data_IF_659695926316
#
_entry.id   IF_659695926316
#
_cell.length_a   1.000
_cell.length_b   1.000
_cell.length_c   1.000
_cell.angle_alpha   90.00
_cell.angle_beta   90.00
_cell.angle_gamma   90.00
#
_symmetry.space_group_name_H-M   'P 1'
#
loop_
_entity.id
_entity.type
_entity.pdbx_description
1 polymer ?
#
# COMPACT_ATOMS: atom_id res chain seq x y z
N UNK A 1 -23.67 9.59 1.76
CA UNK A 1 -23.37 9.22 1.58
C UNK A 1 -21.95 9.05 1.30
N UNK A 2 -22.04 8.70 2.06
CA UNK A 2 -20.38 9.51 1.88
C UNK A 2 -19.83 8.43 0.84
N UNK A 3 -18.81 8.30 0.21
CA UNK A 3 -17.85 7.45 -0.35
C UNK A 3 -16.74 8.08 0.41
N UNK A 4 -16.39 7.90 1.21
CA UNK A 4 -15.45 8.90 2.16
C UNK A 4 -14.05 7.66 1.32
N UNK A 5 -14.43 6.22 1.60
CA UNK A 5 -12.94 6.04 1.51
C UNK A 5 -13.11 5.58 -0.69
N UNK A 6 -12.95 6.37 -1.42
CA UNK A 6 -13.24 6.01 -2.61
C UNK A 6 -12.09 5.82 -3.20
N UNK A 7 -10.97 6.53 -2.97
CA UNK A 7 -9.59 6.45 -3.14
C UNK A 7 -8.56 5.59 -2.63
N UNK A 8 -8.17 4.49 -2.68
CA UNK A 8 -7.42 3.71 -1.82
C UNK A 8 -6.33 3.63 -2.62
N UNK A 9 -4.88 3.69 -1.65
CA UNK A 9 -3.46 3.47 -1.61
C UNK A 9 -3.29 2.21 -1.34
N UNK A 10 -2.30 1.34 -2.35
CA UNK A 10 -2.04 -0.05 -1.31
C UNK A 10 -0.08 0.32 -1.46
N UNK A 11 0.73 0.45 -1.20
CA UNK A 11 2.29 0.27 -0.53
C UNK A 11 2.75 -1.21 -0.12
N UNK A 12 3.01 -1.34 -1.74
CA UNK A 12 3.59 -3.16 -1.71
C UNK A 12 2.77 -4.23 -2.64
N UNK A 13 4.00 -4.23 -3.64
CA UNK A 13 3.08 -4.82 -4.78
C UNK A 13 3.81 -6.17 -4.79
N UNK A 14 3.87 -6.93 -3.48
CA UNK A 14 3.83 -8.46 -3.29
C UNK A 14 2.67 -9.13 -3.72
N UNK A 15 2.50 -10.41 -2.85
CA UNK A 15 1.37 -11.46 -3.25
C UNK A 15 0.18 -10.63 -2.40
N UNK A 16 -0.13 -10.38 -1.30
CA UNK A 16 -0.57 -10.14 -0.31
C UNK A 16 -0.97 -8.49 -0.68
N UNK A 17 -0.51 -7.54 -1.02
CA UNK A 17 -0.34 -6.27 -1.60
C UNK A 17 -1.31 -6.52 -2.60
N UNK A 18 -0.97 -7.19 -3.28
CA UNK A 18 -1.58 -6.97 -4.92
C UNK A 18 -3.44 -7.73 -4.79
N UNK A 19 -3.53 -8.96 -3.75
CA UNK A 19 -4.67 -9.50 -3.36
C UNK A 19 -5.55 -8.56 -3.05
N UNK A 20 -4.96 -7.78 -1.61
CA UNK A 20 -5.75 -6.65 -1.22
C UNK A 20 -6.16 -5.25 -2.33
N UNK A 21 -5.12 -5.49 -3.00
CA UNK A 21 -5.69 -4.19 -4.08
C UNK A 21 -7.09 -4.91 -4.69
N UNK A 22 -6.93 -6.11 -5.71
CA UNK A 22 -7.57 -6.65 -6.11
C UNK A 22 -9.43 -6.49 -5.41
N UNK A 23 -8.94 -7.03 -3.67
CA UNK A 23 -9.94 -6.95 -2.99
C UNK A 23 -10.64 -5.52 -3.32
N UNK A 24 -10.44 -4.83 -3.07
CA UNK A 24 -10.46 -3.22 -3.00
C UNK A 24 -11.21 -3.12 -4.24
N UNK A 25 -10.50 -3.31 -5.31
CA UNK A 25 -11.49 -3.21 -6.90
C UNK A 25 -12.36 -3.47 -7.03
N UNK A 26 -12.72 -4.53 -6.73
CA UNK A 26 -14.17 -5.06 -6.80
C UNK A 26 -15.17 -5.00 -5.59
N UNK A 27 -14.25 -3.95 -5.17
CA UNK A 27 -15.45 -3.52 -4.00
C UNK A 27 -15.70 -2.13 -4.51
N UNK A 28 -15.37 -1.75 -5.87
CA UNK A 28 -15.62 -0.80 -6.59
C UNK A 28 -14.71 0.44 -6.11
N UNK A 29 -13.70 0.05 -5.44
CA UNK A 29 -12.60 1.68 -5.10
C UNK A 29 -11.67 1.88 -6.22
N UNK A 30 -11.44 3.28 -6.23
CA UNK A 30 -10.12 3.20 -7.01
C UNK A 30 -9.10 3.24 -6.49
N UNK A 31 -8.23 2.37 -7.17
CA UNK A 31 -6.82 1.53 -6.42
C UNK A 31 -5.70 2.10 -6.92
N UNK A 32 -4.41 2.88 -6.36
CA UNK A 32 -3.26 2.83 -7.15
C UNK A 32 -2.62 2.31 -6.13
N UNK A 33 -1.53 1.25 -6.69
CA UNK A 33 -0.52 0.24 -6.20
C UNK A 33 0.79 0.62 -6.23
N UNK A 34 1.55 0.75 -5.20
CA UNK A 34 2.97 1.25 -5.57
C UNK A 34 3.16 0.16 -5.37
N UNK A 35 4.78 -0.02 -6.48
CA UNK A 35 5.32 -1.62 -6.17
C UNK A 35 6.89 -0.49 -6.19
N UNK A 36 7.90 -1.59 -5.67
CA UNK A 36 9.34 -0.92 -5.91
C UNK A 36 9.65 -1.20 -7.09
N UNK A 37 9.64 -2.58 -7.78
CA UNK A 37 9.81 -3.01 -9.10
C UNK A 37 9.58 -2.48 -10.26
N UNK A 38 9.63 -1.76 -11.66
CA UNK A 38 9.64 -1.44 -12.47
C UNK A 38 8.93 -2.36 -13.09
N UNK A 39 9.45 -3.74 -13.23
CA UNK A 39 8.60 -4.54 -13.51
C UNK A 39 7.28 -5.50 -13.16
N UNK A 40 6.86 -4.88 -12.35
CA UNK A 40 5.87 -5.20 -11.30
C UNK A 40 4.94 -4.31 -11.60
N UNK A 41 4.87 -2.89 -11.87
CA UNK A 41 4.37 -1.95 -12.07
C UNK A 41 3.84 -2.38 -13.47
N UNK A 42 4.84 -2.35 -14.90
CA UNK A 42 4.48 -3.05 -16.05
C UNK A 42 3.76 -3.79 -16.22
N UNK A 43 4.00 -5.00 -15.76
CA UNK A 43 3.03 -6.06 -15.88
C UNK A 43 1.85 -5.86 -15.28
N UNK A 44 1.31 -5.05 -14.24
CA UNK A 44 0.02 -5.03 -13.48
C UNK A 44 -0.46 -3.85 -14.96
N UNK A 45 -0.19 -2.63 -14.97
CA UNK A 45 -0.70 -1.93 -15.90
C UNK A 45 -0.68 -2.42 -17.36
N UNK A 46 0.06 -3.67 -17.79
CA UNK A 46 -0.16 -3.76 -19.37
C UNK A 46 -0.59 -5.00 -19.51
N UNK A 47 -0.92 -6.11 -18.67
CA UNK A 47 -1.01 -7.20 -18.59
C UNK A 47 -1.94 -7.35 -17.34
N UNK A 48 -2.29 -6.63 -16.44
CA UNK A 48 -3.03 -6.89 -15.52
C UNK A 48 -2.94 -8.43 -15.11
N UNK A 49 -1.86 -8.24 -14.21
CA UNK A 49 -1.37 -9.79 -13.71
C UNK A 49 -0.05 -8.93 -13.17
N UNK A 50 0.35 -9.38 -11.96
CA UNK A 50 1.69 -9.45 -11.26
C UNK A 50 2.00 -11.19 -11.71
N UNK A 51 2.80 -11.26 -12.66
CA UNK A 51 3.57 -11.88 -12.77
C UNK A 51 4.79 -12.07 -12.35
N UNK A 52 5.47 -11.06 -11.41
CA UNK A 52 6.66 -11.37 -10.38
C UNK A 52 6.29 -12.16 -8.64
N UNK A 53 5.17 -11.86 -8.40
CA UNK A 53 4.37 -11.65 -6.95
C UNK A 53 2.93 -13.00 -6.75
N UNK A 54 1.87 -12.72 -7.79
CA UNK A 54 1.06 -13.33 -8.52
C UNK A 54 0.45 -13.82 -9.04
N UNK A 55 1.15 -14.69 -9.28
CA UNK A 55 1.33 -15.13 -11.11
C UNK A 55 -0.32 -16.16 -11.23
N UNK A 56 -0.84 -15.79 -12.58
CA UNK A 56 -2.01 -16.36 -12.86
C UNK A 56 -3.20 -15.99 -12.60
N UNK A 57 -3.09 -14.79 -11.48
CA UNK A 57 -4.38 -14.14 -11.35
C UNK A 57 -4.79 -12.82 -11.92
N UNK A 58 -5.84 -12.66 -12.70
CA UNK A 58 -6.07 -11.98 -13.49
C UNK A 58 -6.84 -10.58 -12.70
N UNK A 59 -6.12 -9.85 -12.61
CA UNK A 59 -6.36 -8.30 -11.83
C UNK A 59 -7.46 -7.48 -12.59
N UNK A 60 -8.38 -6.66 -11.80
CA UNK A 60 -9.24 -5.59 -12.31
C UNK A 60 -8.52 -4.93 -13.19
N UNK A 61 -8.31 -4.20 -14.17
CA UNK A 61 -7.87 -3.44 -15.13
C UNK A 61 -7.72 -1.86 -14.40
N UNK A 62 -8.94 -1.87 -13.71
CA UNK A 62 -9.03 -0.31 -13.06
C UNK A 62 -7.61 0.40 -12.23
N UNK A 63 -7.34 -1.41 -11.80
CA UNK A 63 -5.76 -1.08 -10.80
C UNK A 63 -4.78 -0.39 -11.43
N UNK A 64 -4.53 0.93 -10.98
CA UNK A 64 -3.23 1.21 -11.75
C UNK A 64 -1.73 1.06 -10.62
N UNK A 65 -0.66 0.75 -11.30
CA UNK A 65 0.26 0.55 -10.56
C UNK A 65 1.46 1.26 -10.99
N UNK A 66 2.05 2.05 -9.48
CA UNK A 66 3.16 3.08 -9.96
C UNK A 66 4.24 2.34 -9.12
N UNK A 67 5.91 3.59 -9.32
CA UNK A 67 6.93 3.19 -8.16
C UNK A 67 6.76 4.69 -7.60
N UNK A 68 6.13 5.74 -7.51
CA UNK A 68 5.76 7.06 -7.34
C UNK A 68 5.29 6.78 -5.96
N UNK A 69 5.86 7.23 -4.96
CA UNK A 69 5.02 7.30 -3.91
C UNK A 69 3.83 8.73 -3.87
N UNK A 70 4.53 9.70 -5.03
CA UNK A 70 3.67 10.86 -4.93
C UNK A 70 2.03 10.62 -5.43
N UNK A 71 2.19 9.58 -6.08
CA UNK A 71 0.75 9.09 -7.00
C UNK A 71 -0.19 8.95 -5.77
N UNK A 72 0.10 8.44 -4.54
CA UNK A 72 -1.15 8.09 -3.25
C UNK A 72 -1.28 9.19 -2.55
N UNK A 73 -0.77 10.76 -3.32
CA UNK A 73 -1.00 11.71 -2.03
C UNK A 73 -2.03 12.02 -1.88
N UNK A 74 -3.36 11.84 -2.59
CA UNK A 74 -4.86 12.04 -2.70
C UNK A 74 -5.69 10.99 -2.15
N UNK A 75 -5.15 9.72 -1.94
CA UNK A 75 -5.94 8.73 -1.21
C UNK A 75 -6.79 8.75 -0.10
N UNK A 76 -7.74 8.61 -0.35
CA UNK A 76 -8.35 8.42 1.12
C UNK A 76 -7.99 7.61 2.22
N UNK A 77 -7.57 6.80 1.96
CA UNK A 77 -6.78 5.72 2.86
C UNK A 77 -5.58 5.07 1.74
N UNK A 78 -4.37 4.53 2.38
CA UNK A 78 -3.43 3.57 2.36
C UNK A 78 -3.37 2.80 2.98
N UNK A 79 -2.78 1.39 2.77
CA UNK A 79 -2.86 0.31 3.62
C UNK A 79 -1.16 -0.05 2.85
N UNK A 80 -0.67 -0.47 3.96
CA UNK A 80 1.15 -0.60 4.17
C UNK A 80 0.89 -2.17 4.26
N UNK A 81 1.82 -2.94 3.29
CA UNK A 81 1.76 -4.54 2.60
C UNK A 81 3.15 -4.05 2.74
N UNK A 82 4.24 -3.72 2.94
CA UNK A 82 5.52 -4.15 2.60
C UNK A 82 6.13 -4.56 3.61
N UNK A 83 7.22 -5.66 3.49
CA UNK A 83 7.65 -6.36 4.65
C UNK A 83 7.96 -5.78 5.67
N UNK A 84 8.38 -6.34 6.81
CA UNK A 84 8.57 -6.23 8.19
C UNK A 84 9.83 -5.08 8.11
N UNK A 85 10.81 -5.73 7.87
CA UNK A 85 12.35 -4.66 7.43
C UNK A 85 12.34 -3.25 6.56
N UNK A 86 11.11 -3.16 5.56
CA UNK A 86 11.37 -2.53 4.84
C UNK A 86 10.12 -1.31 4.92
N UNK A 87 9.25 -1.57 6.40
CA UNK A 87 8.42 -0.47 6.95
C UNK A 87 8.45 0.59 6.75
N UNK A 88 9.98 1.06 7.21
CA UNK A 88 10.54 2.51 8.32
C UNK A 88 10.89 3.34 7.11
N UNK A 89 11.80 2.21 6.12
CA UNK A 89 12.05 3.25 4.50
C UNK A 89 10.71 3.37 3.75
N UNK A 90 10.03 2.72 3.47
CA UNK A 90 8.10 2.75 2.83
C UNK A 90 7.97 3.99 3.52
N UNK A 91 7.56 4.01 4.51
CA UNK A 91 6.80 5.17 5.32
C UNK A 91 7.73 6.10 5.17
N UNK A 92 9.31 6.47 5.57
CA UNK A 92 9.92 7.47 5.76
C UNK A 92 9.80 8.24 4.09
N UNK A 93 10.12 7.83 3.32
CA UNK A 93 9.58 8.08 1.59
C UNK A 93 8.31 8.35 1.36
N UNK A 94 7.05 7.92 1.95
CA UNK A 94 6.03 8.71 1.94
C UNK A 94 5.74 9.87 2.79
N UNK A 95 6.31 10.06 3.85
CA UNK A 95 6.17 11.07 5.00
C UNK A 95 5.67 12.25 3.85
N UNK A 96 6.36 12.76 2.57
CA UNK A 96 6.13 14.27 1.89
C UNK A 96 5.05 14.34 1.62
N UNK A 97 4.31 13.53 1.39
CA UNK A 97 3.44 12.85 0.53
C UNK A 97 2.12 13.26 0.94
N UNK A 98 1.78 12.36 2.57
CA UNK A 98 0.60 12.29 3.31
C UNK A 98 0.52 13.40 3.75
N UNK A 99 -0.82 13.44 3.90
CA UNK A 99 -2.10 14.43 4.53
C UNK A 99 -1.80 14.16 6.10
N UNK A 100 -1.61 15.29 7.22
CA UNK A 100 -2.12 15.21 8.28
C UNK A 100 -3.74 14.38 8.58
N UNK A 101 -3.79 13.20 9.26
CA UNK A 101 -5.20 12.59 9.44
C UNK A 101 -5.30 11.44 8.45
N UNK A 102 -4.48 11.09 7.39
CA UNK A 102 -4.58 10.48 6.03
C UNK A 102 -4.59 9.05 7.50
N UNK A 103 -5.97 8.14 6.83
CA UNK A 103 -5.84 6.54 7.76
C UNK A 103 -4.88 5.88 7.11
N UNK A 104 -4.37 5.12 7.92
CA UNK A 104 -3.06 4.46 7.43
C UNK A 104 -3.09 3.27 7.90
N UNK A 105 -3.10 1.72 7.53
CA UNK A 105 -3.77 0.50 7.55
C UNK A 105 -2.62 0.03 7.40
N UNK A 106 -1.62 -0.88 9.04
CA UNK A 106 -0.77 -1.59 8.73
C UNK A 106 -1.46 -3.30 8.16
N UNK A 107 -0.74 -3.65 7.55
CA UNK A 107 -1.03 -5.07 6.83
C UNK A 107 -0.03 -6.08 6.79
N UNK A 108 1.46 -5.20 7.42
CA UNK A 108 2.44 -6.11 7.75
C UNK A 108 2.44 -6.66 9.29
N UNK A 109 3.10 -7.73 9.55
CA UNK A 109 3.35 -8.45 11.08
C UNK A 109 4.62 -8.51 11.06
N UNK A 110 4.86 -8.49 11.81
CA UNK A 110 6.80 -8.67 13.03
C UNK A 110 7.04 -7.21 13.64
N UNK A 111 8.22 -7.95 13.75
CA UNK A 111 8.75 -7.06 14.78
C UNK A 111 10.22 -6.41 13.65
N UNK A 112 10.48 -5.05 13.69
CA UNK A 112 11.56 -4.45 13.11
C UNK A 112 13.01 -4.86 13.83
N UNK A 113 13.78 -5.42 13.24
CA UNK A 113 14.51 -6.59 14.10
C UNK A 113 15.88 -4.92 14.54
N UNK A 114 16.15 -4.20 13.53
CA UNK A 114 16.70 -3.02 14.38
C UNK A 114 16.67 -2.80 14.94
N UNK A 115 15.58 -2.16 15.65
CA UNK A 115 14.85 -1.43 17.03
C UNK A 115 14.18 -2.54 18.19
N UNK A 116 13.82 -3.73 17.59
CA UNK A 116 12.91 -4.43 18.08
C UNK A 116 11.43 -3.91 18.02
N UNK A 117 11.08 -2.88 17.64
CA UNK A 117 10.02 -2.49 17.39
C UNK A 117 9.11 -3.20 16.65
N UNK A 118 7.32 -2.89 16.90
CA UNK A 118 6.56 -3.74 16.63
C UNK A 118 5.85 -2.76 15.78
N UNK A 119 4.86 -3.14 14.02
CA UNK A 119 4.83 -2.12 13.29
C UNK A 119 3.80 -0.80 13.57
N UNK A 120 3.39 -1.14 14.39
CA UNK A 120 2.38 -0.07 14.48
C UNK A 120 3.51 1.07 15.45
N UNK A 121 4.49 0.74 16.40
CA UNK A 121 5.43 1.38 16.98
C UNK A 121 6.20 2.26 15.63
N UNK A 122 6.68 1.98 14.66
CA UNK A 122 6.93 1.78 13.75
C UNK A 122 6.52 3.31 13.23
N UNK A 123 5.24 3.16 12.97
CA UNK A 123 4.07 3.85 11.76
C UNK A 123 4.13 4.78 13.45
N UNK A 124 4.03 5.28 14.25
CA UNK A 124 3.69 6.14 15.28
C UNK A 124 5.08 6.91 15.21
N UNK A 125 6.67 6.19 14.79
CA UNK A 125 7.33 6.91 14.77
C UNK A 125 7.78 7.96 13.78
N UNK A 126 7.14 7.09 12.49
CA UNK A 126 7.81 7.72 11.15
C UNK A 126 6.36 8.67 10.62
N UNK A 127 5.00 8.45 11.63
CA UNK A 127 4.56 9.37 10.67
C UNK A 127 3.17 9.51 12.06
N UNK A 128 3.40 10.35 12.90
CA UNK A 128 2.50 10.89 13.97
C UNK A 128 1.61 11.39 13.65
N UNK A 129 1.71 11.99 12.62
CA UNK A 129 0.22 12.92 12.51
C UNK A 129 -1.09 12.02 11.33
N UNK A 130 -0.43 10.36 11.19
CA UNK A 130 -1.57 9.41 10.53
C UNK A 130 -2.70 9.23 11.41
N UNK A 131 -3.33 8.64 11.01
CA UNK A 131 -4.28 7.90 11.59
C UNK A 131 -4.35 6.23 11.42
N UNK A 132 -3.47 5.75 12.52
CA UNK A 132 -3.40 4.10 12.32
C UNK A 132 -4.15 2.96 12.22
N UNK A 133 -4.43 2.43 11.94
CA UNK A 133 -5.22 1.10 12.26
C UNK A 133 -4.32 0.23 11.53
N UNK A 134 -4.83 -1.35 12.19
CA UNK A 134 -4.49 -2.62 11.45
C UNK A 134 -5.29 -3.58 11.21
N UNK A 135 -4.84 -3.74 10.13
CA UNK A 135 -5.90 -5.91 9.60
C UNK A 135 -4.95 -6.23 9.64
N UNK A 136 -5.26 -7.38 10.65
CA UNK A 136 -4.94 -8.85 10.82
C UNK A 136 -5.41 -10.11 10.03
#
# INVERSE_FOLDING_TARGET
MTDSYQKMGVIGGGAWGTALAQSLATAGREVTLWAFEDACVDAINTSHENSLYLPGVPLNPSIRATNALSDLADCDAVLVVTPAQHMRSSLSAFIPHARPGLPVVLCSKGIEIASLKCMSEVLEESMPDVVPAVLS
#
